data_IF_737811464852
#
_entry.id   IF_737811464852
#
_cell.length_a   1.000
_cell.length_b   1.000
_cell.length_c   1.000
_cell.angle_alpha   90.00
_cell.angle_beta   90.00
_cell.angle_gamma   90.00
#
_symmetry.space_group_name_H-M   'P 1'
#
loop_
_entity.id
_entity.type
_entity.pdbx_description
1 polymer ?
#
# COMPACT_ATOMS: atom_id res chain seq x y z
N UNK A 1 8.14 -7.07 -31.54
CA UNK A 1 8.75 -7.15 -30.13
C UNK A 1 6.96 -6.50 -29.30
N UNK A 2 6.47 -7.25 -28.70
CA UNK A 2 5.55 -6.32 -27.54
C UNK A 2 5.78 -5.51 -26.29
N UNK A 3 4.71 -4.66 -26.35
CA UNK A 3 4.52 -3.93 -25.43
C UNK A 3 3.52 -3.85 -24.53
N UNK A 4 3.30 -3.83 -23.03
CA UNK A 4 1.91 -3.57 -22.35
C UNK A 4 2.52 -2.24 -21.55
N UNK A 5 1.42 -0.95 -22.02
CA UNK A 5 1.30 0.29 -21.70
C UNK A 5 0.32 0.55 -21.15
N UNK A 6 0.69 1.18 -19.78
CA UNK A 6 -0.44 2.16 -19.04
C UNK A 6 -0.78 3.25 -19.67
N UNK A 7 -1.19 3.98 -19.79
CA UNK A 7 -1.42 5.27 -20.74
C UNK A 7 -2.48 5.91 -20.17
N UNK A 8 -2.91 5.81 -18.62
CA UNK A 8 -3.87 6.90 -18.47
C UNK A 8 -3.59 8.27 -17.98
N UNK A 9 -1.47 8.14 -17.56
CA UNK A 9 -0.76 9.23 -17.13
C UNK A 9 -0.40 9.58 -18.42
N UNK A 10 0.38 11.23 -18.33
CA UNK A 10 1.29 11.32 -19.60
C UNK A 10 2.35 10.54 -20.05
N UNK A 11 3.33 10.24 -18.89
CA UNK A 11 4.60 9.33 -19.27
C UNK A 11 3.94 7.97 -19.85
N UNK A 12 2.63 7.74 -19.73
CA UNK A 12 2.56 6.18 -20.33
C UNK A 12 2.36 6.77 -21.75
N UNK A 13 1.71 7.77 -22.16
CA UNK A 13 1.37 8.39 -23.18
C UNK A 13 2.78 8.68 -24.07
N UNK A 14 3.37 9.10 -23.64
CA UNK A 14 5.08 9.24 -24.22
C UNK A 14 5.47 7.96 -24.29
N UNK A 15 5.20 7.01 -23.50
CA UNK A 15 5.90 5.77 -24.10
C UNK A 15 5.46 4.84 -25.30
N UNK A 16 4.00 4.77 -24.95
CA UNK A 16 3.25 4.17 -26.45
C UNK A 16 3.70 4.86 -27.84
N UNK A 17 4.04 6.37 -27.56
CA UNK A 17 4.08 6.71 -28.96
C UNK A 17 5.43 6.06 -29.08
N UNK A 18 6.93 6.54 -28.34
CA UNK A 18 8.16 5.84 -28.09
C UNK A 18 8.11 4.47 -28.64
N UNK A 19 7.35 4.19 -28.16
CA UNK A 19 7.51 2.14 -28.27
C UNK A 19 6.82 1.95 -30.06
N UNK A 20 5.41 3.01 -30.21
CA UNK A 20 5.02 2.75 -31.80
C UNK A 20 6.11 3.26 -32.49
N UNK A 21 6.70 4.34 -32.12
CA UNK A 21 8.28 5.07 -33.29
C UNK A 21 9.31 4.17 -33.59
N UNK A 22 9.67 3.08 -32.44
CA UNK A 22 10.36 1.89 -32.60
C UNK A 22 9.97 0.45 -33.33
N UNK A 23 8.68 0.59 -34.04
CA UNK A 23 8.01 -0.20 -34.40
C UNK A 23 7.62 -1.29 -33.76
N UNK A 24 7.26 -1.36 -32.53
CA UNK A 24 6.52 -2.08 -31.33
C UNK A 24 4.89 -2.05 -31.39
N UNK A 25 4.75 -3.85 -31.22
CA UNK A 25 3.26 -3.74 -31.46
C UNK A 25 2.95 -3.34 -29.58
N UNK A 26 2.27 -2.23 -29.70
CA UNK A 26 1.73 -1.45 -28.39
C UNK A 26 0.11 -2.14 -27.72
N UNK A 27 -0.07 -3.08 -27.20
CA UNK A 27 -1.07 -2.50 -26.15
C UNK A 27 -1.53 -2.00 -24.77
N UNK A 28 -2.13 -1.05 -25.47
CA UNK A 28 -2.36 0.68 -24.23
C UNK A 28 -3.59 0.00 -23.57
N UNK A 29 -2.86 0.31 -22.42
CA UNK A 29 -4.05 -0.58 -21.02
C UNK A 29 -4.33 1.17 -19.95
N UNK A 30 -5.67 1.17 -20.65
CA UNK A 30 -6.71 2.40 -19.38
C UNK A 30 -7.31 1.53 -18.59
N UNK A 31 -7.60 2.72 -17.49
CA UNK A 31 -8.35 2.02 -16.52
C UNK A 31 -9.64 2.88 -16.53
N UNK A 32 -9.82 3.79 -17.99
CA UNK A 32 -11.17 4.68 -17.93
C UNK A 32 -12.01 3.59 -18.22
N UNK A 33 -13.02 3.67 -18.28
CA UNK A 33 -14.60 2.87 -18.80
C UNK A 33 -14.81 1.47 -17.76
N UNK A 34 -13.83 1.42 -16.54
CA UNK A 34 -13.54 0.15 -16.28
C UNK A 34 -14.52 0.26 -15.34
N UNK A 35 -15.94 -0.78 -14.81
CA UNK A 35 -16.06 -0.84 -13.64
C UNK A 35 -15.20 -1.41 -12.69
N UNK A 36 -14.72 -0.82 -11.48
CA UNK A 36 -13.92 -1.52 -10.51
C UNK A 36 -14.91 -1.20 -8.89
N UNK A 37 -14.80 -2.50 -8.79
CA UNK A 37 -15.10 -2.12 -7.21
C UNK A 37 -14.26 -3.43 -6.48
N UNK A 38 -13.69 -2.77 -4.99
CA UNK A 38 -12.96 -3.21 -4.04
C UNK A 38 -12.85 -2.97 -2.91
N UNK A 39 -12.90 -3.69 -1.88
CA UNK A 39 -12.81 -3.84 -0.70
C UNK A 39 -11.53 -4.41 -0.23
N UNK A 40 -11.45 -4.20 1.17
CA UNK A 40 -10.44 -5.06 2.10
C UNK A 40 -9.74 -6.38 1.80
N UNK A 41 -10.46 -7.29 0.70
CA UNK A 41 -10.06 -8.29 0.86
C UNK A 41 -10.11 -8.90 -0.29
N UNK A 42 -10.84 -8.48 -1.54
CA UNK A 42 -11.40 -8.32 -3.04
C UNK A 42 -11.12 -7.83 -3.66
N UNK A 43 -10.98 -7.88 -5.13
CA UNK A 43 -11.65 -6.56 -6.31
C UNK A 43 -12.07 -7.24 -7.22
N UNK A 44 -13.11 -6.70 -7.99
CA UNK A 44 -14.02 -7.08 -8.93
C UNK A 44 -13.73 -5.74 -10.67
N UNK A 45 -13.37 -6.41 -11.34
CA UNK A 45 -13.39 -5.29 -12.65
C UNK A 45 -13.46 -6.23 -13.91
N UNK A 46 -13.84 -5.28 -15.24
CA UNK A 46 -14.48 -5.76 -16.30
C UNK A 46 -12.83 -5.79 -17.06
N UNK A 47 -12.56 -7.10 -17.41
CA UNK A 47 -11.37 -7.19 -18.77
C UNK A 47 -11.84 -8.51 -19.89
N UNK A 48 -11.16 -7.72 -21.19
CA UNK A 48 -11.82 -8.47 -22.29
C UNK A 48 -13.18 -9.42 -22.25
N UNK A 49 -13.86 -8.38 -22.22
CA UNK A 49 -15.73 -9.16 -21.83
C UNK A 49 -16.31 -9.95 -20.87
N UNK A 50 -14.90 -9.89 -20.21
CA UNK A 50 -15.12 -10.91 -18.54
C UNK A 50 -15.42 -10.01 -17.91
N UNK A 51 -16.01 -10.66 -16.60
CA UNK A 51 -16.07 -9.96 -15.28
C UNK A 51 -15.07 -10.53 -14.22
N UNK A 52 -13.96 -10.17 -13.52
CA UNK A 52 -13.10 -10.76 -12.85
C UNK A 52 -13.38 -10.71 -11.67
N UNK A 53 -13.34 -11.26 -10.64
CA UNK A 53 -13.07 -11.34 -9.17
C UNK A 53 -12.04 -12.49 -8.56
N UNK A 54 -10.91 -11.12 -8.28
CA UNK A 54 -9.73 -11.75 -7.58
C UNK A 54 -9.82 -11.53 -5.86
N UNK A 55 -9.26 -12.63 -5.24
CA UNK A 55 -9.09 -12.25 -3.85
C UNK A 55 -7.60 -11.57 -3.51
N UNK A 56 -7.83 -10.46 -3.61
CA UNK A 56 -6.63 -9.42 -3.58
C UNK A 56 -7.77 -7.92 -3.64
N UNK A 57 -7.21 -6.98 -2.46
CA UNK A 57 -8.15 -5.68 -2.03
C UNK A 57 -7.32 -4.87 -2.41
N UNK A 58 -7.91 -3.74 -2.36
CA UNK A 58 -7.46 -2.02 -2.44
C UNK A 58 -7.19 -1.75 -3.86
N UNK A 59 -7.47 -0.20 -3.67
CA UNK A 59 -7.50 0.32 -5.09
C UNK A 59 -6.73 0.21 -6.17
N UNK A 60 -5.46 -0.62 -5.98
CA UNK A 60 -4.33 -1.22 -7.33
C UNK A 60 -4.64 -2.25 -7.55
N UNK A 61 -5.32 -3.19 -6.66
CA UNK A 61 -5.59 -4.60 -7.42
C UNK A 61 -5.70 -4.78 -8.77
N UNK A 62 -6.95 -4.20 -8.96
CA UNK A 62 -7.57 -4.09 -10.20
C UNK A 62 -6.80 -3.72 -11.45
N UNK A 63 -5.79 -2.46 -11.30
CA UNK A 63 -5.05 -2.20 -12.50
C UNK A 63 -3.70 -3.18 -12.30
N UNK A 64 -3.69 -3.22 -11.58
CA UNK A 64 -2.07 -4.22 -11.69
C UNK A 64 -2.50 -6.26 -12.11
N UNK A 65 -3.48 -6.45 -11.73
CA UNK A 65 -4.42 -7.46 -12.53
C UNK A 65 -4.23 -7.43 -13.96
N UNK A 66 -4.57 -6.36 -14.73
CA UNK A 66 -5.04 -5.87 -16.04
C UNK A 66 -3.76 -6.02 -16.68
N UNK A 67 -3.10 -5.26 -16.27
CA UNK A 67 -1.41 -5.14 -16.92
C UNK A 67 -1.15 -6.16 -16.58
N UNK A 68 -1.31 -7.58 -15.81
CA UNK A 68 -0.44 -8.83 -15.73
C UNK A 68 -1.25 -9.46 -16.52
N UNK A 69 -2.75 -9.80 -16.59
CA UNK A 69 -3.46 -10.24 -17.81
C UNK A 69 -3.09 -10.12 -19.32
N UNK A 70 -3.15 -9.34 -19.56
CA UNK A 70 -2.33 -8.20 -21.06
C UNK A 70 -1.00 -8.69 -20.89
N UNK A 71 -0.20 -8.63 -19.98
CA UNK A 71 0.79 -9.00 -20.58
C UNK A 71 1.56 -10.87 -20.78
N UNK A 72 -0.15 -11.54 -19.35
CA UNK A 72 0.35 -12.95 -20.29
C UNK A 72 -0.77 -13.16 -21.40
N UNK A 73 -1.55 -12.43 -22.06
CA UNK A 73 -1.52 -12.56 -23.34
C UNK A 73 -0.85 -12.48 -24.26
N UNK A 74 0.13 -11.39 -23.79
CA UNK A 74 1.26 -11.30 -25.16
C UNK A 74 1.94 -12.43 -24.96
N UNK A 75 2.23 -13.21 -23.97
CA UNK A 75 2.98 -14.42 -23.76
C UNK A 75 2.25 -15.76 -24.32
N UNK A 76 1.04 -15.32 -25.07
CA UNK A 76 0.26 -16.65 -25.29
C UNK A 76 -0.24 -17.85 -24.49
N UNK A 77 -0.71 -16.98 -23.33
CA UNK A 77 -1.45 -17.46 -22.22
C UNK A 77 -3.27 -17.76 -23.10
N UNK A 78 -4.29 -18.21 -22.77
CA UNK A 78 -5.20 -17.68 -23.20
C UNK A 78 -6.14 -17.71 -22.13
N UNK A 79 -7.40 -17.04 -22.78
CA UNK A 79 -8.18 -15.73 -21.43
C UNK A 79 -8.78 -16.81 -20.32
N UNK A 80 -9.14 -17.84 -20.39
CA UNK A 80 -9.16 -18.72 -19.46
C UNK A 80 -8.27 -19.16 -18.28
N UNK A 81 -6.99 -19.24 -19.06
CA UNK A 81 -5.81 -19.67 -18.00
C UNK A 81 -5.67 -18.62 -17.29
N UNK A 82 -5.61 -17.50 -18.05
CA UNK A 82 -5.05 -16.23 -17.39
C UNK A 82 -6.56 -15.63 -16.11
N UNK A 83 -7.62 -15.91 -16.27
CA UNK A 83 -9.00 -15.62 -15.47
C UNK A 83 -8.86 -16.86 -14.33
N UNK A 84 -8.64 -18.18 -14.48
CA UNK A 84 -7.68 -19.00 -13.70
C UNK A 84 -6.77 -18.61 -12.51
N UNK A 85 -5.86 -18.36 -13.62
CA UNK A 85 -4.58 -17.75 -12.45
C UNK A 85 -5.02 -16.64 -11.26
N UNK A 86 -5.35 -15.83 -12.04
CA UNK A 86 -6.11 -14.04 -11.25
C UNK A 86 -7.16 -14.98 -10.66
N UNK A 87 -7.62 -15.95 -10.50
CA UNK A 87 -8.68 -16.03 -8.91
C UNK A 87 -8.34 -16.97 -7.99
N UNK A 88 -6.86 -17.09 -8.69
CA UNK A 88 -6.17 -18.85 -7.56
C UNK A 88 -5.32 -17.77 -6.66
N UNK A 89 -4.48 -16.59 -7.09
CA UNK A 89 -3.98 -15.74 -6.10
C UNK A 89 -4.29 -15.52 -5.12
N UNK A 90 -3.60 -16.12 -4.03
CA UNK A 90 -3.66 -15.33 -2.51
C UNK A 90 -2.85 -14.45 -1.40
N UNK A 91 -3.38 -13.44 -2.19
CA UNK A 91 -2.82 -12.01 -1.08
C UNK A 91 -1.45 -11.81 -2.02
N UNK A 92 -1.13 -10.65 -1.61
CA UNK A 92 0.15 -10.39 -2.09
C UNK A 92 0.69 -9.59 -0.47
N UNK A 93 1.74 -10.32 0.11
CA UNK A 93 2.50 -9.94 1.09
C UNK A 93 2.94 -8.54 0.80
N UNK A 94 2.57 -7.86 2.07
CA UNK A 94 2.90 -6.47 1.94
C UNK A 94 2.11 -4.93 1.10
N UNK A 95 1.37 -5.64 -0.01
CA UNK A 95 0.84 -4.81 -0.57
C UNK A 95 -0.64 -5.21 -0.74
N UNK A 96 -1.72 -3.96 0.10
CA UNK A 96 -3.04 -3.37 0.70
C UNK A 96 -3.06 -5.21 1.20
N UNK A 97 -2.30 -5.79 2.54
CA UNK A 97 -2.15 -7.41 2.93
C UNK A 97 -3.45 -6.72 4.06
N UNK A 98 -4.52 -7.70 3.90
CA UNK A 98 -5.60 -7.35 5.19
C UNK A 98 -5.38 -7.99 6.39
N UNK A 99 -5.06 -7.09 7.51
CA UNK A 99 -4.96 -8.37 8.97
C UNK A 99 -5.96 -7.87 9.43
N UNK A 100 -7.00 -8.78 10.19
CA UNK A 100 -7.87 -8.57 11.26
C UNK A 100 -7.53 -8.28 12.29
N UNK A 101 -7.53 -7.06 13.25
CA UNK A 101 -7.11 -7.11 14.76
C UNK A 101 -8.27 -7.87 15.82
N UNK A 102 -9.65 -7.12 15.72
CA UNK A 102 -10.46 -7.81 16.17
C UNK A 102 -11.93 -7.57 15.40
N UNK A 103 -13.11 -7.87 15.93
CA UNK A 103 -14.51 -8.25 14.93
C UNK A 103 -14.16 -6.51 13.99
N UNK A 104 -14.51 -5.73 14.66
CA UNK A 104 -14.64 -4.25 14.19
C UNK A 104 -13.39 -3.12 13.57
N UNK A 105 -12.10 -4.27 14.04
CA UNK A 105 -11.08 -3.47 13.94
C UNK A 105 -10.18 -4.28 12.34
N UNK A 106 -9.61 -3.71 11.76
CA UNK A 106 -8.98 -3.83 10.69
C UNK A 106 -7.75 -3.40 10.07
N UNK A 107 -6.26 -4.05 10.00
CA UNK A 107 -5.62 -3.33 9.35
C UNK A 107 -4.94 -4.00 7.77
N UNK A 108 -4.15 -2.48 7.50
CA UNK A 108 -3.83 -3.09 6.12
C UNK A 108 -2.03 -2.66 6.03
N UNK A 109 -1.22 -3.69 5.73
CA UNK A 109 0.28 -3.75 5.43
C UNK A 109 0.42 -3.36 4.13
N UNK A 110 1.30 -1.91 4.17
CA UNK A 110 1.33 -1.47 2.21
C UNK A 110 2.77 -0.99 2.50
N UNK A 111 3.86 -0.72 1.13
CA UNK A 111 4.97 -0.57 1.01
C UNK A 111 5.08 0.78 0.55
N UNK A 112 3.87 1.43 0.32
CA UNK A 112 3.72 2.98 -0.34
C UNK A 112 4.31 3.46 0.90
N UNK A 113 6.18 4.36 0.14
CA UNK A 113 7.19 4.87 0.95
C UNK A 113 7.02 6.92 -0.32
N UNK A 114 6.56 6.43 -1.52
CA UNK A 114 6.51 7.74 -1.67
C UNK A 114 4.87 8.70 -1.57
N UNK A 115 5.17 9.84 -1.41
CA UNK A 115 3.96 10.92 -1.72
C UNK A 115 2.78 10.23 -2.32
N UNK A 116 3.00 9.79 -3.42
CA UNK A 116 1.90 9.68 -4.81
C UNK A 116 1.20 8.11 -4.41
N UNK A 117 2.23 7.33 -3.80
CA UNK A 117 1.73 5.56 -3.54
C UNK A 117 0.92 6.12 -2.08
N UNK A 118 1.53 6.64 -1.27
CA UNK A 118 0.48 7.24 0.40
C UNK A 118 -0.66 7.75 -0.27
N UNK A 119 -0.87 8.94 -1.23
CA UNK A 119 -1.92 9.18 -1.44
C UNK A 119 -3.01 8.80 -2.02
N UNK A 120 -2.88 7.75 -2.99
CA UNK A 120 -3.32 6.88 -3.42
C UNK A 120 -3.93 5.41 -2.72
N UNK A 121 -3.07 5.03 -1.92
CA UNK A 121 -3.40 4.31 -0.54
C UNK A 121 -4.45 4.78 0.40
N UNK A 122 -4.25 5.91 1.06
CA UNK A 122 -5.16 6.59 2.08
C UNK A 122 -6.70 7.10 1.10
N UNK A 123 -6.72 7.69 -0.52
CA UNK A 123 -7.81 7.73 -1.10
C UNK A 123 -8.69 6.38 -1.48
N UNK A 124 -7.64 5.38 -1.63
CA UNK A 124 -8.34 3.85 -1.58
C UNK A 124 -9.08 3.45 -0.05
N UNK A 125 -8.20 3.71 0.94
CA UNK A 125 -9.03 2.89 2.34
C UNK A 125 -10.09 4.19 2.51
N UNK A 126 -9.66 5.46 2.55
CA UNK A 126 -11.32 5.77 2.37
C UNK A 126 -12.54 5.48 1.69
N UNK A 127 -12.27 5.06 0.35
CA UNK A 127 -13.53 4.75 -0.03
C UNK A 127 -14.53 3.26 0.46
N UNK A 128 -13.29 2.94 1.45
CA UNK A 128 -13.93 1.53 2.16
C UNK A 128 -13.84 1.26 3.69
N UNK A 129 -13.58 2.68 3.99
CA UNK A 129 -13.30 2.99 5.63
C UNK A 129 -14.46 3.51 5.61
N UNK A 130 -15.89 3.18 6.80
CA UNK A 130 -16.26 4.33 7.65
C UNK A 130 -16.02 4.89 8.90
N UNK A 131 -15.15 4.31 9.14
CA UNK A 131 -14.74 5.12 10.79
C UNK A 131 -13.22 5.57 10.50
N UNK A 132 -12.54 5.86 11.48
CA UNK A 132 -11.44 6.50 11.16
C UNK A 132 -10.19 6.08 10.17
N UNK A 133 -9.11 6.64 9.83
CA UNK A 133 -7.75 6.10 9.17
C UNK A 133 -6.82 6.42 10.41
N UNK A 134 -6.18 5.28 10.68
CA UNK A 134 -5.09 5.44 11.76
C UNK A 134 -4.20 5.20 10.97
N UNK A 135 -3.15 5.81 10.66
CA UNK A 135 -1.74 5.53 9.72
C UNK A 135 -0.21 5.39 10.72
N UNK A 136 0.02 4.57 10.07
CA UNK A 136 1.49 4.44 11.28
C UNK A 136 2.66 4.62 9.62
N UNK A 137 3.63 5.65 9.73
CA UNK A 137 4.58 5.34 8.79
C UNK A 137 5.91 6.36 9.04
N UNK A 138 6.76 5.82 7.96
CA UNK A 138 8.18 7.14 8.83
C UNK A 138 8.47 6.95 6.83
N UNK A 139 10.26 7.51 6.78
CA UNK A 139 10.69 7.30 5.96
C UNK A 139 12.20 6.90 5.93
N UNK A 140 12.90 6.51 4.76
CA UNK A 140 14.26 6.03 5.72
C UNK A 140 15.26 7.17 5.37
N UNK A 141 16.36 7.17 5.46
CA UNK A 141 17.61 7.86 5.48
C UNK A 141 18.36 7.52 4.79
N UNK A 142 19.30 8.24 4.35
CA UNK A 142 20.86 8.41 3.14
C UNK A 142 19.99 7.98 2.07
N UNK A 143 18.74 8.25 1.67
CA UNK A 143 17.63 8.58 0.89
C UNK A 143 17.40 9.61 0.16
N UNK A 144 16.07 9.93 -0.77
CA UNK A 144 15.63 10.99 -1.03
C UNK A 144 15.18 11.76 -0.01
N UNK A 145 15.19 12.71 0.91
CA UNK A 145 14.71 13.73 2.10
C UNK A 145 13.62 14.59 1.54
N UNK A 146 13.39 14.86 -0.02
CA UNK A 146 12.55 15.62 -0.44
C UNK A 146 11.40 15.19 -0.51
N UNK A 147 11.06 14.42 -0.15
CA UNK A 147 9.78 13.69 0.21
C UNK A 147 9.68 13.56 1.55
N UNK A 148 10.23 13.68 2.36
CA UNK A 148 9.84 13.69 3.99
C UNK A 148 8.68 14.79 3.89
N UNK A 149 8.42 15.92 3.90
CA UNK A 149 7.71 17.02 3.84
C UNK A 149 6.51 16.71 3.04
N UNK A 150 6.62 16.05 1.79
CA UNK A 150 5.49 15.64 1.17
C UNK A 150 4.80 14.57 1.54
N UNK A 151 5.43 13.70 1.82
CA UNK A 151 4.92 12.36 2.68
C UNK A 151 4.01 13.08 3.79
N UNK A 152 4.06 13.79 4.53
CA UNK A 152 3.88 14.46 6.04
C UNK A 152 2.40 15.48 5.74
N UNK A 153 2.63 15.82 4.34
CA UNK A 153 1.26 16.82 4.04
C UNK A 153 0.23 15.82 3.42
N UNK A 154 0.37 14.76 2.64
CA UNK A 154 -0.39 13.43 2.55
C UNK A 154 -0.95 13.15 3.49
N UNK A 155 -0.13 12.89 4.43
CA UNK A 155 -0.47 11.82 5.87
C UNK A 155 -1.46 13.07 6.69
N UNK A 156 -1.17 14.18 6.86
CA UNK A 156 -2.07 14.66 7.49
C UNK A 156 -3.25 15.37 6.72
N UNK A 157 -3.53 15.06 5.34
CA UNK A 157 -4.72 15.43 4.64
C UNK A 157 -5.37 14.15 4.47
N UNK A 158 -4.90 12.83 4.69
CA UNK A 158 -5.63 11.75 4.05
C UNK A 158 -6.45 11.13 5.59
N UNK A 159 -5.27 11.21 6.40
CA UNK A 159 -5.65 10.54 7.44
C UNK A 159 -6.16 10.77 8.71
N UNK A 160 -6.83 10.33 9.63
CA UNK A 160 -7.97 11.00 10.86
C UNK A 160 -6.64 11.32 12.34
N UNK A 161 -5.88 10.17 12.21
CA UNK A 161 -4.69 10.02 13.24
C UNK A 161 -3.67 9.61 12.49
N UNK A 162 -1.95 10.19 12.83
CA UNK A 162 -1.31 9.73 11.80
C UNK A 162 -0.18 9.58 13.45
N UNK A 163 0.51 8.41 12.96
CA UNK A 163 1.59 8.08 13.81
C UNK A 163 2.67 8.12 12.80
N UNK A 164 3.82 8.76 13.52
CA UNK A 164 5.01 9.10 12.48
C UNK A 164 6.29 8.69 13.47
N UNK A 165 7.26 7.31 13.07
CA UNK A 165 7.64 6.54 13.17
C UNK A 165 9.03 6.45 12.37
N UNK A 166 10.22 5.97 13.59
CA UNK A 166 10.80 5.57 12.27
C UNK A 166 10.46 4.33 11.33
N UNK A 167 11.61 4.26 10.10
CA UNK A 167 11.70 2.87 9.16
C UNK A 167 12.35 2.85 8.82
N UNK A 168 13.33 2.67 8.15
CA UNK A 168 15.05 2.47 7.48
C UNK A 168 15.59 3.65 8.00
N UNK A 169 15.97 4.27 9.24
CA UNK A 169 16.78 5.21 9.17
C UNK A 169 18.25 5.39 9.21
N UNK A 170 19.08 4.03 8.79
CA UNK A 170 20.20 3.73 8.47
C UNK A 170 21.25 4.67 9.23
N UNK A 171 22.62 5.61 8.57
CA UNK A 171 23.11 6.61 9.39
C UNK A 171 22.46 7.59 9.70
N UNK A 172 21.28 8.02 9.38
CA UNK A 172 20.48 9.12 9.57
C UNK A 172 20.13 9.38 11.10
N UNK A 173 19.99 10.15 11.84
CA UNK A 173 19.36 9.77 13.27
C UNK A 173 17.84 10.10 12.63
N UNK A 174 16.84 9.16 13.36
CA UNK A 174 15.73 9.25 12.95
C UNK A 174 14.74 9.88 13.69
N UNK A 175 14.94 11.01 14.55
CA UNK A 175 14.47 12.63 15.26
C UNK A 175 14.54 13.50 13.98
N UNK A 176 15.44 13.57 13.69
CA UNK A 176 15.55 14.52 12.28
C UNK A 176 14.74 14.23 11.20
N UNK A 177 14.77 12.59 10.81
CA UNK A 177 13.82 12.80 9.63
C UNK A 177 12.47 12.57 9.83
N UNK A 178 11.92 12.61 11.47
CA UNK A 178 10.70 12.88 11.95
C UNK A 178 10.24 14.38 11.64
N UNK A 179 11.44 14.94 12.34
CA UNK A 179 11.32 16.41 12.29
C UNK A 179 11.24 17.04 11.07
N UNK A 180 11.63 16.52 9.52
CA UNK A 180 11.64 16.88 8.13
C UNK A 180 10.25 16.43 7.26
N UNK A 181 9.38 14.95 8.46
CA UNK A 181 8.12 14.58 7.73
C UNK A 181 7.04 15.93 8.23
N UNK A 182 7.28 16.16 9.85
CA UNK A 182 6.52 17.04 10.31
C UNK A 182 6.54 18.67 9.74
N UNK A 183 7.58 19.38 9.08
CA UNK A 183 7.56 20.40 8.34
C UNK A 183 6.29 20.37 7.53
N UNK A 184 5.64 19.15 7.13
CA UNK A 184 4.85 19.16 6.15
C UNK A 184 3.80 18.99 6.30
N UNK A 185 3.48 18.65 7.77
CA UNK A 185 2.08 18.83 8.54
C UNK A 185 1.02 19.28 9.17
N UNK A 186 0.53 20.53 7.78
CA UNK A 186 0.08 21.21 8.54
C UNK A 186 -1.42 20.90 9.03
N UNK A 187 -1.48 19.79 9.20
CA UNK A 187 -3.29 19.57 9.94
C UNK A 187 -3.60 18.74 10.39
N UNK A 188 -3.82 18.69 11.68
CA UNK A 188 -3.96 17.43 12.93
C UNK A 188 -2.78 17.51 13.73
N UNK A 189 -2.58 16.89 14.78
CA UNK A 189 -1.64 16.37 15.83
C UNK A 189 -1.12 15.22 15.40
N UNK A 190 -0.08 14.80 14.80
CA UNK A 190 0.60 13.79 14.80
C UNK A 190 1.37 13.31 16.17
N UNK A 191 0.90 11.63 16.55
CA UNK A 191 1.91 11.08 17.33
C UNK A 191 3.22 10.83 16.85
N UNK A 192 4.00 10.78 17.84
CA UNK A 192 5.51 10.74 17.52
C UNK A 192 5.83 9.81 18.48
N UNK A 193 6.01 8.46 17.58
CA UNK A 193 6.72 6.95 18.66
C UNK A 193 7.71 6.72 17.47
N UNK A 194 8.76 6.87 18.31
CA UNK A 194 10.54 6.37 17.26
C UNK A 194 10.27 5.12 16.98
N UNK A 195 9.72 4.41 18.13
CA UNK A 195 10.24 2.60 17.77
C UNK A 195 8.76 2.39 17.11
N UNK A 196 9.19 1.48 16.29
CA UNK A 196 7.86 1.21 15.05
C UNK A 196 7.21 0.07 15.53
N UNK A 197 7.91 -0.70 16.53
CA UNK A 197 7.40 -1.54 17.15
C UNK A 197 5.67 -0.86 18.11
N UNK A 198 6.69 0.08 19.03
CA UNK A 198 5.43 0.86 19.54
C UNK A 198 4.86 1.99 19.03
N UNK A 199 4.83 1.85 18.20
CA UNK A 199 3.99 2.80 17.21
C UNK A 199 3.19 2.02 16.19
N UNK A 200 3.50 1.16 16.45
CA UNK A 200 1.94 -0.27 15.42
C UNK A 200 1.30 -0.47 17.02
N UNK A 201 1.83 -0.70 18.08
CA UNK A 201 0.93 -1.18 19.41
C UNK A 201 0.57 0.13 19.54
N UNK A 202 0.18 1.31 19.51
CA UNK A 202 0.24 2.42 19.97
C UNK A 202 -1.37 2.65 19.08
N UNK A 203 -1.10 2.36 17.49
CA UNK A 203 -2.21 1.94 16.79
C UNK A 203 -3.78 1.73 16.88
N UNK A 204 -3.04 0.53 17.20
CA UNK A 204 -4.01 0.01 18.12
C UNK A 204 -4.73 0.28 19.25
N UNK A 205 -4.41 0.36 20.03
CA UNK A 205 -4.56 0.94 21.25
C UNK A 205 -5.87 2.31 20.93
N UNK A 206 -5.29 2.83 20.09
CA UNK A 206 -5.89 4.06 19.80
C UNK A 206 -7.08 4.26 19.07
N UNK A 207 -7.07 2.34 18.44
CA UNK A 207 -8.36 2.41 17.32
C UNK A 207 -9.85 2.39 18.13
N UNK A 208 -10.71 2.28 17.66
CA UNK A 208 -11.93 2.12 17.79
C UNK A 208 -12.43 1.40 16.70
N UNK A 209 -13.88 0.62 16.75
CA UNK A 209 -14.67 0.18 16.29
C UNK A 209 -14.90 1.05 15.26
N UNK A 210 -14.99 0.25 13.66
CA UNK A 210 -14.79 0.66 12.69
C UNK A 210 -13.91 1.44 11.94
N UNK A 211 -12.72 1.67 12.58
CA UNK A 211 -11.40 2.13 12.40
C UNK A 211 -10.81 1.24 11.55
N UNK A 212 -9.79 1.68 10.43
CA UNK A 212 -8.91 1.04 9.61
C UNK A 212 -7.40 1.60 10.19
N UNK A 213 -6.84 0.73 10.35
CA UNK A 213 -5.29 0.66 10.78
C UNK A 213 -4.53 0.58 9.28
N UNK A 214 -3.52 1.70 8.76
CA UNK A 214 -2.67 1.70 7.50
C UNK A 214 -1.28 1.52 8.29
N UNK A 215 -0.40 0.66 7.74
CA UNK A 215 0.99 0.57 8.28
C UNK A 215 1.52 0.60 6.75
N UNK A 216 1.89 1.84 6.24
CA UNK A 216 2.96 1.93 5.43
C UNK A 216 4.37 2.18 5.52
N UNK A 217 5.12 1.58 4.01
CA UNK A 217 6.65 1.98 3.89
C UNK A 217 7.40 1.18 3.56
N UNK A 218 6.85 0.18 4.43
CA UNK A 218 7.74 -1.03 4.45
C UNK A 218 7.31 -2.77 3.61
N UNK A 219 6.04 -2.40 3.77
CA UNK A 219 5.57 -3.84 3.03
C UNK A 219 5.81 -4.90 3.45
N UNK A 220 6.87 -5.86 3.00
CA UNK A 220 6.70 -7.60 3.04
C UNK A 220 8.69 -6.99 3.84
N UNK A 221 9.04 -6.06 3.83
CA UNK A 221 10.49 -6.36 4.26
C UNK A 221 10.39 -6.62 6.01
N UNK A 222 11.49 -7.74 6.18
CA UNK A 222 11.44 -8.29 7.58
C UNK A 222 12.88 -7.95 8.05
N UNK A 223 13.02 -6.93 8.19
CA UNK A 223 14.44 -6.15 8.87
C UNK A 223 14.28 -4.18 8.53
N UNK A 224 15.17 -4.03 9.41
CA UNK A 224 14.85 -2.49 9.89
C UNK A 224 15.89 -2.11 10.14
N UNK A 225 16.68 -1.21 9.28
CA UNK A 225 18.01 -0.90 8.80
C UNK A 225 18.57 0.25 9.99
N UNK A 226 19.62 0.45 11.31
CA UNK A 226 19.60 1.44 12.15
C UNK A 226 21.37 1.44 12.40
N UNK A 227 21.78 2.56 12.00
CA UNK A 227 23.35 2.59 12.22
C UNK A 227 23.99 1.75 11.67
N UNK A 228 23.30 1.09 10.06
CA UNK A 228 24.26 0.30 9.34
C UNK A 228 24.13 -1.48 9.65
N UNK A 229 22.85 -1.64 10.76
CA UNK A 229 22.71 -2.93 11.39
C UNK A 229 21.34 -3.05 10.83
N UNK A 230 21.07 -4.37 9.96
CA UNK A 230 20.00 -4.94 9.58
C UNK A 230 19.03 -5.35 10.83
N UNK A 231 18.05 -5.44 12.01
CA UNK A 231 17.99 -6.05 12.90
C UNK A 231 16.72 -6.53 12.17
N UNK A 232 16.72 -7.54 12.83
CA UNK A 232 15.19 -8.43 12.20
C UNK A 232 13.48 -8.45 13.05
N UNK A 233 13.15 -7.09 12.05
CA UNK A 233 11.82 -7.09 12.55
C UNK A 233 10.62 -6.69 11.12
N UNK A 234 9.21 -7.31 11.14
CA UNK A 234 8.59 -6.87 10.37
C UNK A 234 7.21 -7.06 10.50
N UNK A 235 6.68 -5.76 10.22
CA UNK A 235 5.45 -4.93 10.02
C UNK A 235 4.60 -6.01 10.59
N UNK A 236 3.80 -6.94 9.97
CA UNK A 236 3.51 -7.87 9.85
C UNK A 236 3.26 -8.59 11.29
N UNK A 237 4.71 -8.61 11.91
CA UNK A 237 4.78 -10.10 12.59
C UNK A 237 4.66 -8.98 14.17
N UNK A 238 4.93 -7.89 14.31
CA UNK A 238 4.57 -7.10 15.15
C UNK A 238 3.53 -7.00 15.49
N UNK A 239 2.66 -6.19 14.69
CA UNK A 239 1.26 -6.35 14.52
C UNK A 239 0.22 -7.31 14.71
N UNK A 240 0.71 -8.78 14.75
CA UNK A 240 -0.15 -10.27 14.58
C UNK A 240 0.24 -10.04 16.09
N UNK A 241 1.56 -9.96 16.82
CA UNK A 241 2.06 -10.45 18.37
C UNK A 241 1.43 -9.62 19.39
N UNK A 242 1.26 -8.28 18.76
CA UNK A 242 0.32 -7.16 19.11
C UNK A 242 -1.00 -7.44 19.47
N UNK A 243 -1.21 -7.93 18.29
CA UNK A 243 -2.89 -8.28 18.16
C UNK A 243 -3.57 -9.14 19.40
N UNK A 244 -2.48 -10.55 18.89
CA UNK A 244 -2.54 -11.50 19.85
C UNK A 244 -2.29 -11.04 21.23
N UNK A 245 -1.61 -10.18 21.60
CA UNK A 245 -1.50 -9.93 23.12
C UNK A 245 -2.87 -8.93 23.74
N UNK A 246 -3.40 -8.13 23.02
CA UNK A 246 -4.58 -7.53 23.35
C UNK A 246 -6.15 -7.81 22.74
N UNK A 247 -6.03 -8.70 22.08
CA UNK A 247 -7.21 -9.50 21.68
C UNK A 247 -7.23 -10.94 21.42
N UNK A 248 -6.60 -11.56 22.86
CA UNK A 248 -6.33 -13.33 22.91
C UNK A 248 -7.60 -14.10 22.28
N UNK A 249 -7.41 -14.99 21.81
CA UNK A 249 -8.51 -15.64 21.05
C UNK A 249 -9.38 -16.04 22.56
N UNK A 250 -11.05 -16.20 22.32
CA UNK A 250 -11.40 -16.67 23.32
C UNK A 250 -10.68 -18.28 23.88
N UNK A 251 -10.27 -18.66 24.59
CA UNK A 251 -10.37 -19.84 25.11
C UNK A 251 -11.98 -20.84 25.26
N UNK A 252 -11.27 -21.77 23.93
CA UNK A 252 -12.79 -22.66 23.67
C UNK A 252 -13.27 -23.94 24.69
#
# INVERSE_FOLDING_TARGET
>A
KNAVIANDEEYGRLYCEKAISQGMNVEAVSMEDRNVVFTLKNSSFDWRQERLNIPVGGPFAAFNAIIAAEIALQLGLEIPEIVSGLTDVSGINGRFEHIRISKDISAVIDYAHTPSALEELLKGCRKISEGRIILVFGCGGDRDPTKRPLMGEVASLGADLSIVTSDNPRMEDPEKIIDEILVGMKKGFPVIEIDRKSAIERSISEALPGDLIVIAGRGHEEYQEVEGEMLSFSDRDALRIVTKNLFPPEEQ
#
